data_IF_463855222511
#
_entry.id   IF_463855222511
#
_cell.length_a   1.000
_cell.length_b   1.000
_cell.length_c   1.000
_cell.angle_alpha   90.00
_cell.angle_beta   90.00
_cell.angle_gamma   90.00
#
_symmetry.space_group_name_H-M   'P 1'
#
loop_
_entity.id
_entity.type
_entity.pdbx_description
1 polymer ?
#
# COMPACT_ATOMS: atom_id res chain seq x y z
N UNK A 1 24.73 8.31 -46.54
CA UNK A 1 24.14 7.24 -45.59
C UNK A 1 22.92 7.85 -44.61
N UNK A 2 21.69 7.50 -45.39
CA UNK A 2 20.72 8.25 -43.62
C UNK A 2 20.86 7.07 -43.11
N UNK A 3 21.45 7.32 -42.07
CA UNK A 3 20.55 6.89 -40.79
C UNK A 3 19.20 6.55 -40.43
N UNK A 4 18.35 5.63 -40.34
CA UNK A 4 16.96 5.36 -40.61
C UNK A 4 16.72 5.16 -38.65
N UNK A 5 16.93 5.53 -37.90
CA UNK A 5 16.23 5.53 -36.64
C UNK A 5 15.43 6.63 -36.47
N UNK A 6 14.42 6.61 -35.52
CA UNK A 6 13.30 7.40 -35.40
C UNK A 6 13.60 8.00 -33.79
N UNK A 7 12.60 9.03 -33.49
CA UNK A 7 12.62 8.94 -32.61
C UNK A 7 14.17 9.59 -31.60
N UNK A 8 14.98 9.82 -32.37
CA UNK A 8 16.18 10.07 -31.85
C UNK A 8 17.21 8.97 -31.46
N UNK A 9 16.66 7.81 -31.68
CA UNK A 9 17.65 6.72 -32.06
C UNK A 9 19.48 6.86 -32.91
N UNK A 10 20.11 6.49 -31.50
CA UNK A 10 21.51 6.70 -31.99
C UNK A 10 22.06 5.29 -33.02
N UNK A 11 22.49 5.97 -33.99
CA UNK A 11 23.46 4.84 -34.79
C UNK A 11 24.35 4.14 -34.68
N UNK A 12 24.78 3.23 -34.59
CA UNK A 12 25.87 2.06 -34.88
C UNK A 12 25.96 1.07 -35.80
N UNK A 13 27.18 1.15 -36.21
CA UNK A 13 27.51 0.22 -37.11
C UNK A 13 27.11 -1.12 -36.48
N UNK A 14 26.77 -2.14 -37.37
CA UNK A 14 26.41 -3.59 -36.91
C UNK A 14 27.65 -4.23 -36.53
N UNK A 15 27.90 -4.74 -35.16
CA UNK A 15 29.20 -5.12 -34.62
C UNK A 15 29.56 -6.63 -35.50
N UNK A 16 28.99 -7.07 -36.09
CA UNK A 16 29.96 -8.74 -37.27
C UNK A 16 29.58 -7.82 -38.67
N UNK A 17 29.43 -6.87 -39.26
CA UNK A 17 29.60 -6.64 -40.61
C UNK A 17 29.97 -4.86 -40.78
N UNK A 18 30.59 -4.78 -40.20
CA UNK A 18 31.74 -3.05 -40.70
C UNK A 18 32.13 -2.75 -41.55
N UNK A 19 31.95 -3.49 -42.81
CA UNK A 19 31.86 -3.39 -43.96
C UNK A 19 31.20 -3.44 -45.34
N UNK A 20 29.89 -4.15 -44.88
CA UNK A 20 28.22 -4.53 -45.70
C UNK A 20 28.28 -3.13 -45.67
N UNK A 21 27.27 -3.20 -47.15
CA UNK A 21 26.39 -2.25 -47.25
C UNK A 21 24.66 -2.67 -46.38
N UNK A 22 24.14 -2.09 -45.44
CA UNK A 22 23.13 -1.97 -44.98
C UNK A 22 22.39 -2.72 -43.48
N UNK A 23 23.60 -2.85 -42.65
CA UNK A 23 23.51 -3.04 -41.44
C UNK A 23 24.07 -2.11 -40.55
N UNK A 24 22.71 -1.21 -39.75
CA UNK A 24 22.55 -0.47 -38.56
C UNK A 24 22.01 -1.07 -37.83
N UNK A 25 22.81 -0.83 -36.22
CA UNK A 25 22.18 -0.77 -35.49
C UNK A 25 21.33 0.55 -34.63
N UNK A 26 20.13 0.72 -34.11
CA UNK A 26 19.58 1.72 -33.55
C UNK A 26 19.56 1.45 -32.11
N UNK A 27 20.40 2.35 -31.48
CA UNK A 27 20.16 2.59 -29.80
C UNK A 27 19.09 3.30 -29.86
N UNK A 28 18.03 2.64 -28.88
CA UNK A 28 16.45 3.65 -28.53
C UNK A 28 16.50 4.19 -27.24
N UNK A 29 15.90 5.63 -27.17
CA UNK A 29 15.97 6.39 -26.19
C UNK A 29 15.08 5.33 -25.22
N UNK A 30 15.21 5.42 -23.76
CA UNK A 30 14.08 5.10 -22.83
C UNK A 30 12.63 5.36 -23.70
N UNK A 31 11.40 5.05 -23.67
CA UNK A 31 10.43 4.49 -24.18
C UNK A 31 10.10 4.11 -25.60
N UNK A 32 11.18 3.73 -26.20
CA UNK A 32 11.17 3.57 -28.10
C UNK A 32 11.96 2.03 -27.95
N UNK A 33 11.20 1.10 -28.75
CA UNK A 33 11.79 -0.05 -29.43
C UNK A 33 11.51 -0.29 -30.86
N UNK A 34 12.39 -0.91 -31.23
CA UNK A 34 11.82 -2.00 -32.82
C UNK A 34 13.60 -1.69 -33.65
N UNK A 35 13.75 -2.45 -33.99
CA UNK A 35 15.02 -1.93 -35.27
C UNK A 35 15.55 -1.06 -35.91
N UNK A 36 14.35 0.14 -35.70
CA UNK A 36 14.60 1.82 -36.09
C UNK A 36 13.88 2.22 -35.20
N UNK A 37 13.83 2.07 -33.82
CA UNK A 37 13.04 2.60 -32.65
C UNK A 37 11.42 3.60 -32.97
N UNK A 38 11.01 2.88 -33.71
CA UNK A 38 9.67 3.33 -34.14
C UNK A 38 8.84 2.81 -33.82
N UNK A 39 8.86 2.13 -32.47
CA UNK A 39 7.56 1.83 -31.72
C UNK A 39 7.67 2.66 -30.05
N UNK A 40 6.71 3.06 -29.98
CA UNK A 40 6.73 3.47 -28.68
C UNK A 40 6.80 2.24 -27.67
N UNK A 41 7.72 2.21 -26.93
CA UNK A 41 7.33 1.40 -25.63
C UNK A 41 6.13 1.66 -24.94
N UNK A 42 4.90 0.81 -25.03
CA UNK A 42 3.68 0.85 -23.79
C UNK A 42 4.42 0.36 -22.77
N UNK A 43 5.29 1.28 -21.80
CA UNK A 43 5.15 0.36 -20.61
C UNK A 43 4.82 0.50 -19.95
N UNK A 44 3.08 0.97 -20.11
CA UNK A 44 1.60 1.08 -19.25
C UNK A 44 1.38 -0.46 -19.50
N UNK A 45 1.72 -1.17 -20.12
CA UNK A 45 1.38 -3.10 -20.27
C UNK A 45 2.12 -3.93 -19.70
N UNK A 46 3.37 -3.22 -19.30
CA UNK A 46 4.08 -3.65 -18.08
C UNK A 46 4.18 -3.70 -16.81
N UNK A 47 3.82 -5.20 -16.17
CA UNK A 47 3.90 -4.44 -14.52
C UNK A 47 4.89 -3.62 -14.12
N UNK A 48 5.72 -3.44 -14.69
CA UNK A 48 6.51 -2.12 -14.15
C UNK A 48 6.34 -0.76 -14.18
N UNK A 49 5.91 -0.54 -14.73
CA UNK A 49 4.98 0.74 -14.82
C UNK A 49 3.93 1.58 -14.12
N UNK A 50 3.09 0.35 -13.60
CA UNK A 50 2.21 0.69 -12.55
C UNK A 50 1.93 0.27 -11.26
N UNK A 51 3.12 -0.02 -10.29
CA UNK A 51 3.52 0.17 -9.36
C UNK A 51 2.15 -0.05 -8.19
N UNK A 52 1.16 0.25 -8.36
CA UNK A 52 0.29 0.35 -7.04
C UNK A 52 0.04 -0.54 -6.70
N UNK A 53 0.52 -0.54 -5.01
CA UNK A 53 0.05 -1.65 -4.07
C UNK A 53 -1.70 -1.93 -3.82
N UNK A 54 -1.70 -2.47 -3.19
CA UNK A 54 -3.25 -2.26 -1.93
C UNK A 54 -4.50 -2.56 -2.89
N UNK A 55 -4.39 -2.59 -4.16
CA UNK A 55 -5.33 -3.18 -5.24
C UNK A 55 -5.80 -1.39 -6.04
N UNK A 56 -4.25 -0.44 -5.89
CA UNK A 56 -4.86 0.69 -6.82
C UNK A 56 -4.88 0.50 -7.89
N UNK A 57 -5.53 1.56 -8.68
CA UNK A 57 -6.26 1.62 -9.85
C UNK A 57 -4.80 2.55 -10.84
N UNK A 58 -4.17 1.98 -11.59
CA UNK A 58 -3.39 2.89 -12.36
C UNK A 58 -3.65 3.81 -13.62
N UNK A 59 -3.37 5.02 -13.33
CA UNK A 59 -3.89 5.95 -14.84
C UNK A 59 -2.86 6.54 -15.22
N UNK A 60 -2.55 6.26 -16.58
CA UNK A 60 -1.34 7.12 -17.64
C UNK A 60 -1.77 8.53 -17.14
N UNK A 61 -0.25 9.32 -17.15
CA UNK A 61 -0.26 10.55 -16.69
C UNK A 61 -1.42 11.55 -17.52
N UNK A 62 -2.19 12.16 -17.43
CA UNK A 62 -2.56 13.31 -18.86
C UNK A 62 -1.42 13.76 -19.63
N UNK A 63 -0.27 14.24 -19.12
CA UNK A 63 0.47 14.69 -20.71
C UNK A 63 1.65 13.76 -20.74
N UNK A 64 1.39 12.60 -20.82
CA UNK A 64 2.62 11.66 -20.96
C UNK A 64 2.26 10.89 -21.34
N UNK A 65 0.61 10.32 -21.99
CA UNK A 65 0.18 8.71 -22.05
C UNK A 65 0.78 7.77 -22.61
N UNK A 66 2.34 8.06 -23.43
CA UNK A 66 3.31 7.06 -24.07
C UNK A 66 4.37 7.77 -23.66
N UNK A 67 4.67 8.25 -22.10
CA UNK A 67 5.95 8.26 -22.09
C UNK A 67 6.69 7.67 -20.69
N UNK A 68 8.39 7.18 -20.79
CA UNK A 68 8.28 6.23 -19.63
C UNK A 68 8.61 7.47 -18.05
N UNK A 69 7.36 7.07 -16.85
CA UNK A 69 7.87 7.38 -15.90
C UNK A 69 6.73 8.08 -15.19
N UNK A 70 5.60 8.31 -15.74
CA UNK A 70 4.53 9.07 -15.12
C UNK A 70 3.19 8.38 -15.11
N UNK A 71 2.80 7.85 -13.77
CA UNK A 71 1.99 7.32 -13.64
C UNK A 71 1.11 7.87 -12.33
N UNK A 72 -0.36 7.86 -12.38
CA UNK A 72 -1.43 8.31 -11.18
C UNK A 72 -1.79 7.11 -10.75
N UNK A 73 -1.66 6.84 -9.39
CA UNK A 73 -2.29 5.92 -8.45
C UNK A 73 -3.44 6.79 -8.06
N UNK A 74 -4.68 5.84 -8.59
CA UNK A 74 -6.19 6.48 -7.71
C UNK A 74 -6.00 4.99 -6.48
N UNK A 75 -5.65 5.60 -5.28
CA UNK A 75 -5.80 4.88 -4.23
C UNK A 75 -7.12 4.48 -3.49
N UNK A 76 -7.49 3.05 -3.25
CA UNK A 76 -8.65 2.50 -2.33
C UNK A 76 -8.65 3.02 -1.14
N UNK A 77 -9.65 3.52 -1.25
CA UNK A 77 -10.33 4.16 0.77
C UNK A 77 -9.28 3.66 1.64
N UNK A 78 -8.33 4.03 2.51
CA UNK A 78 -7.87 3.53 3.51
C UNK A 78 -6.37 4.05 3.21
N UNK A 79 -6.26 3.84 1.98
CA UNK A 79 -4.11 4.16 1.66
C UNK A 79 -4.26 5.59 1.11
N UNK A 80 -3.00 5.74 0.96
CA UNK A 80 -2.35 7.09 0.30
C UNK A 80 -0.79 6.70 0.06
N UNK A 81 -0.52 7.89 -0.63
CA UNK A 81 1.29 7.61 -1.41
C UNK A 81 0.81 7.82 -2.42
N UNK A 82 1.99 8.09 -3.30
CA UNK A 82 2.41 7.85 -4.92
C UNK A 82 1.99 6.46 -5.62
N UNK A 83 2.02 5.50 -4.51
CA UNK A 83 2.04 3.77 -5.29
C UNK A 83 1.25 3.50 -4.47
N UNK A 84 0.25 4.20 -3.04
CA UNK A 84 -0.87 3.87 -2.25
C UNK A 84 -0.09 2.35 -1.56
N UNK A 85 1.21 2.78 -0.96
CA UNK A 85 2.13 2.55 -0.38
C UNK A 85 2.02 2.31 1.06
N UNK A 86 1.07 3.15 1.33
CA UNK A 86 1.06 3.43 3.14
C UNK A 86 -0.41 3.55 3.68
N UNK A 87 -0.54 2.24 4.23
CA UNK A 87 -2.23 2.72 5.15
C UNK A 87 -2.19 3.90 5.94
N UNK A 88 -3.58 4.49 5.54
CA UNK A 88 -3.73 5.59 6.82
C UNK A 88 -3.93 5.54 8.03
N UNK A 89 -3.42 5.96 8.88
CA UNK A 89 -3.33 6.17 9.94
C UNK A 89 -4.74 6.50 11.14
N UNK A 90 -5.31 5.18 11.14
CA UNK A 90 -7.41 5.65 11.81
C UNK A 90 -7.40 5.73 12.94
N UNK A 91 -6.27 5.18 13.60
CA UNK A 91 -6.38 6.07 15.04
C UNK A 91 -5.87 7.56 15.35
N UNK A 92 -5.24 8.22 14.84
CA UNK A 92 -5.26 9.62 14.62
C UNK A 92 -6.58 10.84 15.13
N UNK A 93 -7.88 10.08 14.50
CA UNK A 93 -9.30 10.26 15.48
C UNK A 93 -9.63 9.37 16.42
N UNK A 94 -9.45 8.30 16.52
CA UNK A 94 -9.69 7.54 17.27
C UNK A 94 -10.18 7.81 18.50
N UNK A 95 -11.78 7.52 18.98
CA UNK A 95 -12.85 7.79 20.10
C UNK A 95 -12.41 6.64 21.07
N UNK A 96 -11.79 6.07 21.42
CA UNK A 96 -11.24 5.09 22.26
C UNK A 96 -11.62 5.88 23.43
N UNK A 97 -12.05 5.53 24.49
CA UNK A 97 -12.05 6.18 25.67
C UNK A 97 -11.26 5.74 26.90
N UNK A 98 -11.56 3.98 26.89
CA UNK A 98 -10.26 3.30 28.21
C UNK A 98 -10.22 2.01 27.23
N UNK A 99 -9.25 2.46 26.15
CA UNK A 99 -8.85 1.64 25.34
C UNK A 99 -7.86 1.58 24.45
N UNK A 100 -6.84 0.84 23.96
CA UNK A 100 -5.76 1.55 22.73
C UNK A 100 -6.46 1.06 21.65
N UNK A 101 -6.39 1.90 21.07
CA UNK A 101 -6.71 2.01 19.33
C UNK A 101 -6.15 0.80 18.44
N UNK A 102 -6.55 0.51 17.70
CA UNK A 102 -6.00 -1.16 16.82
C UNK A 102 -6.13 -0.19 15.44
N UNK A 103 -5.24 0.01 14.54
CA UNK A 103 -5.54 0.53 13.31
C UNK A 103 -6.23 -0.42 12.43
N UNK A 104 -6.65 0.21 11.52
CA UNK A 104 -7.26 -1.04 10.12
C UNK A 104 -7.36 0.05 9.07
N UNK A 105 -7.84 -0.88 8.13
CA UNK A 105 -7.83 -0.57 6.54
C UNK A 105 -9.06 0.41 6.83
N UNK A 106 -9.13 1.74 6.49
CA UNK A 106 -10.23 2.85 6.33
C UNK A 106 -11.10 2.55 7.43
N UNK A 107 -10.59 2.22 8.52
CA UNK A 107 -11.49 2.20 10.01
C UNK A 107 -10.36 1.90 11.12
N UNK A 108 -10.85 1.94 12.50
CA UNK A 108 -10.39 1.65 13.73
C UNK A 108 -10.67 0.39 14.36
N UNK A 109 -10.44 -0.38 15.11
CA UNK A 109 -10.95 -0.79 16.43
C UNK A 109 -10.39 -0.25 17.46
N UNK A 110 -11.47 -0.62 18.81
CA UNK A 110 -11.01 -0.27 20.18
C UNK A 110 -10.17 -1.52 20.93
N UNK A 111 -9.27 -1.93 20.98
CA UNK A 111 -8.76 -2.66 22.41
C UNK A 111 -9.48 -2.43 23.70
N UNK A 112 -10.25 -2.68 24.52
CA UNK A 112 -10.43 -2.27 25.45
C UNK A 112 -9.69 -2.76 26.60
N UNK A 113 -9.28 -1.71 27.57
CA UNK A 113 -8.92 -1.99 28.99
C UNK A 113 -9.45 -3.28 30.05
N UNK A 114 -9.13 -3.80 30.62
CA UNK A 114 -9.92 -4.46 31.99
C UNK A 114 -10.74 -3.54 32.70
N UNK A 115 -12.17 -4.14 32.25
CA UNK A 115 -13.33 -3.36 32.83
C UNK A 115 -13.92 -2.87 32.11
N UNK A 116 -14.12 -2.49 31.03
CA UNK A 116 -14.39 -2.00 30.05
C UNK A 116 -14.62 -2.72 28.57
N UNK A 117 -15.80 -2.31 28.19
CA UNK A 117 -16.35 -2.74 26.60
C UNK A 117 -17.22 -1.90 26.16
N UNK A 118 -17.39 -2.57 25.09
CA UNK A 118 -18.50 -1.30 24.01
C UNK A 118 -17.43 -1.01 22.92
N UNK A 119 -17.48 -0.63 21.38
CA UNK A 119 -17.01 -0.45 20.41
C UNK A 119 -16.20 0.75 21.06
N UNK A 120 -16.24 1.28 21.89
CA UNK A 120 -15.22 2.47 21.99
C UNK A 120 -14.75 2.37 23.62
N UNK A 121 -15.20 1.39 24.15
CA UNK A 121 -14.64 1.12 25.54
C UNK A 121 -15.20 2.24 26.48
N UNK A 122 -16.02 2.84 26.31
CA UNK A 122 -16.93 3.99 26.59
C UNK A 122 -17.71 2.94 28.55
N UNK A 123 -18.05 1.94 27.87
CA UNK A 123 -18.96 1.45 28.80
C UNK A 123 -17.98 0.45 30.14
N UNK A 124 -18.74 0.79 31.31
CA UNK A 124 -18.10 -0.25 32.50
C UNK A 124 -18.51 -1.13 32.60
N UNK A 125 -17.41 -2.19 32.06
CA UNK A 125 -17.83 -3.97 32.30
C UNK A 125 -17.87 -3.91 34.00
N UNK A 126 -19.03 -4.77 34.27
CA UNK A 126 -18.79 -5.54 35.34
C UNK A 126 -18.15 -6.95 35.27
N UNK A 127 -17.10 -7.39 35.80
CA UNK A 127 -16.16 -8.18 35.55
C UNK A 127 -16.45 -8.95 36.98
N UNK A 128 -16.71 -8.39 37.68
CA UNK A 128 -17.28 -9.41 39.39
C UNK A 128 -18.80 -9.84 38.82
N UNK A 129 -19.29 -11.26 38.31
CA UNK A 129 -20.16 -11.36 37.70
C UNK A 129 -20.26 -12.76 39.19
N UNK A 130 -21.58 -13.24 39.10
CA UNK A 130 -21.76 -14.15 40.23
C UNK A 130 -21.01 -15.48 39.72
N UNK A 131 -20.99 -16.18 38.55
CA UNK A 131 -19.79 -16.86 38.13
C UNK A 131 -18.63 -16.69 37.96
N UNK A 132 -17.80 -15.41 38.50
CA UNK A 132 -16.49 -15.43 38.44
C UNK A 132 -15.50 -15.90 39.05
N UNK A 133 -16.52 -15.65 40.43
CA UNK A 133 -15.39 -16.51 41.82
C UNK A 133 -16.04 -17.60 42.28
N UNK A 134 -15.65 -18.86 42.73
CA UNK A 134 -16.49 -20.30 43.44
C UNK A 134 -17.08 -19.88 44.42
N UNK A 135 -17.99 -20.38 44.21
CA UNK A 135 -19.19 -19.99 45.98
C UNK A 135 -18.44 -19.73 46.98
N UNK A 136 -18.72 -18.90 47.85
CA UNK A 136 -18.14 -18.39 49.03
C UNK A 136 -17.20 -17.35 49.10
N UNK A 137 -16.31 -17.13 47.87
CA UNK A 137 -15.29 -16.45 47.45
C UNK A 137 -15.83 -14.95 47.36
N UNK A 138 -15.13 -14.07 47.72
CA UNK A 138 -15.31 -12.95 47.74
C UNK A 138 -14.81 -12.16 45.86
N UNK A 139 -15.29 -11.33 45.38
CA UNK A 139 -14.97 -11.34 44.36
C UNK A 139 -14.35 -9.58 44.33
N UNK A 140 -13.27 -9.05 43.81
CA UNK A 140 -13.17 -7.37 43.85
C UNK A 140 -12.19 -7.43 42.30
N UNK A 141 -12.82 -6.23 41.85
CA UNK A 141 -12.24 -5.74 40.99
C UNK A 141 -10.70 -4.75 41.41
N UNK A 142 -9.59 -5.23 40.44
CA UNK A 142 -8.08 -4.83 40.57
C UNK A 142 -7.70 -4.09 39.02
N UNK A 143 -6.90 -3.39 38.81
CA UNK A 143 -6.54 -2.57 38.04
C UNK A 143 -6.08 -3.58 36.79
N UNK A 144 -5.71 -4.69 36.58
CA UNK A 144 -5.13 -5.66 36.07
C UNK A 144 -6.23 -7.13 35.86
N UNK A 145 -7.30 -7.00 36.38
CA UNK A 145 -8.46 -7.70 36.49
C UNK A 145 -9.28 -8.10 37.91
N UNK A 146 -9.36 -9.65 37.95
CA UNK A 146 -10.17 -9.48 39.37
C UNK A 146 -9.35 -10.42 40.36
N UNK A 147 -9.85 -10.60 41.43
CA UNK A 147 -9.29 -11.03 42.52
C UNK A 147 -10.38 -11.54 43.74
N UNK A 148 -10.06 -12.91 43.30
CA UNK A 148 -11.37 -13.76 44.23
C UNK A 148 -10.10 -13.86 45.67
N UNK A 149 -10.71 -13.89 46.54
CA UNK A 149 -10.52 -14.33 47.93
C UNK A 149 -11.52 -14.54 48.82
N UNK A 150 -11.14 -15.51 49.91
CA UNK A 150 -11.94 -16.05 50.75
C UNK A 150 -11.46 -15.26 51.94
N UNK A 151 -13.61 -15.54 52.35
CA UNK A 151 -12.82 -14.01 53.95
C UNK A 151 -12.07 -15.02 54.97
N UNK A 152 -11.00 -14.57 55.80
CA UNK A 152 -10.43 -15.40 56.86
C UNK A 152 -11.41 -16.09 57.66
#
# INVERSE_FOLDING_TARGET
>A
MECPCQHGGTCHPHPYHPRGSGQYECACPAGFNGSRCESDIDDCQSSLCCPCQHGGTCHPHPYHPRGSGQYECACPAGFNGSRCESDIDDCQSSLCVNGTCIDGINNYTCRCHVGYKGALCDEKERICGEDTCYPGVKCREIPDGVLCRSCP
#
